data_IF_215152982087
#
_entry.id   IF_215152982087
#
_cell.length_a   1.000
_cell.length_b   1.000
_cell.length_c   1.000
_cell.angle_alpha   90.00
_cell.angle_beta   90.00
_cell.angle_gamma   90.00
#
_symmetry.space_group_name_H-M   'P 1'
#
loop_
_entity.id
_entity.type
_entity.pdbx_description
1 polymer ?
#
# COMPACT_ATOMS: atom_id res chain seq x y z
N UNK A 1 32.59 18.28 -12.23
CA UNK A 1 32.28 19.21 -13.39
C UNK A 1 30.48 18.72 -13.80
N UNK A 2 29.57 19.65 -13.28
CA UNK A 2 28.30 19.69 -13.63
C UNK A 2 28.02 20.07 -15.46
N UNK A 3 28.15 19.14 -16.47
CA UNK A 3 27.74 19.80 -17.87
C UNK A 3 26.53 19.74 -17.72
N UNK A 4 25.64 20.73 -17.40
CA UNK A 4 24.40 21.60 -18.08
C UNK A 4 24.16 20.81 -19.14
N UNK A 5 23.11 20.26 -19.82
CA UNK A 5 22.81 19.95 -20.90
C UNK A 5 21.89 21.20 -22.03
N UNK A 6 22.62 21.72 -23.20
CA UNK A 6 22.29 23.08 -23.37
C UNK A 6 21.16 22.76 -24.38
N UNK A 7 20.19 21.55 -25.06
CA UNK A 7 19.20 21.84 -25.45
C UNK A 7 18.10 20.77 -24.72
N UNK A 8 17.60 20.72 -23.81
CA UNK A 8 16.46 20.31 -23.24
C UNK A 8 15.63 20.85 -23.70
N UNK A 9 14.55 20.17 -24.77
CA UNK A 9 12.95 20.71 -25.06
C UNK A 9 11.98 19.92 -23.93
N UNK A 10 12.23 21.42 -23.31
CA UNK A 10 10.80 20.88 -22.15
C UNK A 10 9.90 21.13 -22.68
N UNK A 11 8.69 20.16 -23.04
CA UNK A 11 7.69 19.94 -23.53
C UNK A 11 6.82 19.56 -21.81
N UNK A 12 5.81 20.25 -21.93
CA UNK A 12 4.78 20.24 -20.77
C UNK A 12 3.99 19.24 -21.44
N UNK A 13 4.33 17.90 -21.17
CA UNK A 13 3.15 17.00 -21.37
C UNK A 13 2.08 16.80 -20.35
N UNK A 14 0.50 16.80 -21.30
CA UNK A 14 -0.39 16.57 -20.39
C UNK A 14 -0.52 15.22 -19.53
N UNK A 15 -0.40 15.06 -18.28
CA UNK A 15 -0.10 13.86 -17.93
C UNK A 15 -2.17 13.40 -18.05
N UNK A 16 -2.35 12.67 -18.52
CA UNK A 16 -3.35 11.60 -18.27
C UNK A 16 -4.24 11.25 -16.94
N UNK A 17 -4.07 12.26 -16.50
CA UNK A 17 -4.58 11.61 -14.84
C UNK A 17 -6.44 11.58 -15.08
N UNK A 18 -5.99 9.75 -14.89
CA UNK A 18 -7.76 9.78 -14.28
C UNK A 18 -8.54 10.27 -13.63
N UNK A 19 -9.79 11.09 -13.11
CA UNK A 19 -10.76 11.78 -12.79
C UNK A 19 -10.92 10.36 -11.64
N UNK A 20 -10.93 11.32 -10.59
CA UNK A 20 -11.20 10.20 -9.26
C UNK A 20 -13.15 10.35 -9.87
N UNK A 21 -13.33 8.74 -9.08
CA UNK A 21 -14.96 8.88 -9.09
C UNK A 21 -15.91 9.52 -8.24
N UNK A 22 -17.19 9.81 -8.66
CA UNK A 22 -17.72 11.09 -8.34
C UNK A 22 -17.80 10.78 -6.80
N UNK A 23 -17.70 11.86 -5.94
CA UNK A 23 -17.93 11.65 -4.56
C UNK A 23 -19.59 10.99 -4.20
N UNK A 24 -20.68 11.42 -4.76
CA UNK A 24 -21.81 10.92 -4.34
C UNK A 24 -21.65 9.64 -4.28
N UNK A 25 -20.79 8.29 -4.95
CA UNK A 25 -20.70 7.29 -5.09
C UNK A 25 -20.05 6.96 -4.03
N UNK A 26 -18.60 7.31 -3.45
CA UNK A 26 -18.43 7.12 -2.04
C UNK A 26 -18.95 6.05 -0.89
N UNK A 27 -18.42 5.04 -0.55
CA UNK A 27 -18.98 4.46 0.65
C UNK A 27 -17.95 5.02 1.84
N UNK A 28 -18.46 5.23 2.71
CA UNK A 28 -17.73 5.57 3.63
C UNK A 28 -17.05 3.67 4.29
N UNK A 29 -15.85 3.47 4.89
CA UNK A 29 -15.39 2.70 5.49
C UNK A 29 -16.13 1.93 6.85
N UNK A 30 -16.25 2.87 7.12
CA UNK A 30 -16.25 2.88 8.81
C UNK A 30 -17.88 2.60 8.81
N UNK A 31 -18.53 2.88 7.86
CA UNK A 31 -20.51 2.92 7.81
C UNK A 31 -20.56 1.76 7.42
N UNK A 32 -19.59 1.05 6.23
CA UNK A 32 -19.56 -0.39 6.16
C UNK A 32 -18.49 -1.73 6.79
N UNK A 33 -18.27 -1.12 8.11
CA UNK A 33 -18.25 -2.31 9.11
C UNK A 33 -16.84 -2.10 9.46
N UNK A 34 -15.92 -1.60 8.88
CA UNK A 34 -14.32 -1.50 9.50
C UNK A 34 -13.74 -0.33 10.10
N UNK A 35 -13.28 -0.74 11.35
CA UNK A 35 -13.13 -0.19 12.62
C UNK A 35 -12.05 1.05 12.10
N UNK A 36 -10.78 0.70 11.57
CA UNK A 36 -9.54 1.44 11.73
C UNK A 36 -9.30 2.19 12.99
N UNK A 37 -9.38 1.28 13.64
CA UNK A 37 -8.67 1.68 15.23
C UNK A 37 -7.74 1.13 15.72
N UNK A 38 -6.52 0.88 14.96
CA UNK A 38 -5.43 0.31 14.93
C UNK A 38 -5.36 -1.30 15.73
N UNK A 39 -6.41 -1.92 15.97
CA UNK A 39 -6.62 -3.11 16.68
C UNK A 39 -7.54 -3.72 16.21
N UNK A 40 -8.49 -4.00 15.78
CA UNK A 40 -9.80 -4.55 15.01
C UNK A 40 -9.28 -5.32 13.64
N UNK A 41 -9.68 -6.31 13.72
CA UNK A 41 -8.91 -6.85 12.31
C UNK A 41 -10.25 -6.73 11.42
N UNK A 42 -9.92 -5.79 10.11
CA UNK A 42 -10.65 -5.03 8.90
C UNK A 42 -10.59 -6.05 7.86
N UNK A 43 -10.41 -7.19 8.00
CA UNK A 43 -9.92 -7.89 6.67
C UNK A 43 -11.48 -8.43 6.18
N UNK A 44 -12.43 -8.97 6.80
CA UNK A 44 -13.63 -9.70 6.41
C UNK A 44 -14.74 -8.08 6.13
N UNK A 45 -14.31 -7.05 6.77
CA UNK A 45 -15.30 -6.29 6.24
C UNK A 45 -15.10 -5.24 4.70
N UNK A 46 -13.65 -5.39 4.93
CA UNK A 46 -13.34 -4.62 3.39
C UNK A 46 -13.37 -5.66 2.23
N UNK A 47 -13.47 -6.59 2.54
CA UNK A 47 -13.54 -8.14 1.14
C UNK A 47 -15.20 -7.95 1.18
N UNK A 48 -16.12 -7.84 2.30
CA UNK A 48 -17.28 -7.50 1.74
C UNK A 48 -18.13 -6.32 1.29
N UNK A 49 -16.94 -5.37 1.41
CA UNK A 49 -17.22 -4.21 1.33
C UNK A 49 -16.85 -3.90 -0.11
N UNK A 50 -15.80 -4.84 -0.63
CA UNK A 50 -15.31 -4.63 -1.76
C UNK A 50 -16.56 -5.35 -2.89
N UNK A 51 -16.84 -6.04 -2.49
CA UNK A 51 -18.23 -7.03 -2.98
C UNK A 51 -19.23 -6.41 -3.63
N UNK A 52 -19.90 -5.44 -2.73
CA UNK A 52 -20.77 -4.67 -3.04
C UNK A 52 -20.39 -3.07 -3.67
N UNK A 53 -19.42 -2.83 -3.18
CA UNK A 53 -19.02 -1.44 -3.59
C UNK A 53 -17.96 -0.96 -4.27
N UNK A 54 -17.90 0.44 -5.98
CA UNK A 54 -17.08 0.38 -6.03
C UNK A 54 -15.69 1.18 -5.84
N UNK A 55 -15.82 1.78 -4.87
CA UNK A 55 -15.57 3.66 -4.08
C UNK A 55 -15.44 3.47 -2.60
N UNK A 56 -14.48 2.92 -1.87
CA UNK A 56 -14.51 2.72 -0.52
C UNK A 56 -13.55 3.76 -0.15
N UNK A 57 -14.10 5.04 0.21
CA UNK A 57 -13.49 6.03 1.10
C UNK A 57 -13.17 5.89 2.76
N UNK A 58 -11.64 6.05 3.16
CA UNK A 58 -11.31 5.73 4.39
C UNK A 58 -11.01 6.71 5.05
N UNK A 59 -11.77 7.21 5.90
CA UNK A 59 -11.65 8.29 7.05
C UNK A 59 -9.80 8.04 7.71
N UNK A 60 -9.62 9.23 8.06
CA UNK A 60 -8.31 8.72 9.20
C UNK A 60 -8.42 7.58 10.04
N UNK A 61 -7.33 6.73 10.24
CA UNK A 61 -7.32 5.28 11.36
C UNK A 61 -6.52 4.59 10.80
N UNK A 62 -6.19 3.44 11.73
CA UNK A 62 -5.61 2.57 11.29
C UNK A 62 -5.75 1.01 11.20
N UNK A 63 -5.81 0.96 9.80
CA UNK A 63 -6.90 -0.53 9.43
C UNK A 63 -6.11 -1.32 9.40
N UNK A 64 -6.16 -2.19 10.11
CA UNK A 64 -5.41 -3.45 10.33
C UNK A 64 -5.95 -4.97 9.19
N UNK A 65 -5.42 -5.40 9.10
CA UNK A 65 -5.67 -6.93 7.72
C UNK A 65 -4.61 -7.49 7.96
N UNK A 66 -5.08 -8.89 8.21
CA UNK A 66 -4.40 -10.30 8.01
C UNK A 66 -4.36 -11.28 6.94
N UNK A 67 -4.88 -10.73 5.79
CA UNK A 67 -4.58 -11.70 4.69
C UNK A 67 -4.82 -10.44 3.34
N UNK A 68 -4.21 -10.85 2.25
CA UNK A 68 -4.75 -10.72 0.99
C UNK A 68 -5.90 -9.67 0.60
N UNK A 69 -5.60 -8.20 0.25
CA UNK A 69 -7.35 -7.45 -0.25
C UNK A 69 -7.11 -7.72 -1.89
N UNK A 70 -7.80 -8.44 -2.02
CA UNK A 70 -8.15 -8.80 -4.01
C UNK A 70 -8.92 -7.60 -4.40
N UNK A 71 -8.86 -6.83 -5.17
CA UNK A 71 -9.51 -5.45 -5.45
C UNK A 71 -10.21 -6.33 -6.76
N UNK A 72 -11.79 -6.22 -7.10
CA UNK A 72 -12.34 -6.15 -8.22
C UNK A 72 -11.81 -5.25 -9.33
N UNK A 73 -12.31 -5.31 -10.43
CA UNK A 73 -12.52 -4.03 -11.47
C UNK A 73 -13.44 -3.25 -11.04
N UNK A 74 -13.13 -1.83 -11.12
CA UNK A 74 -13.17 -0.98 -11.19
C UNK A 74 -13.11 -0.23 -9.15
N UNK A 75 -12.97 -1.57 -8.46
CA UNK A 75 -12.79 -0.51 -7.22
C UNK A 75 -11.50 0.00 -6.96
N UNK A 76 -12.46 1.31 -6.24
CA UNK A 76 -10.93 2.57 -5.94
C UNK A 76 -11.09 2.56 -4.70
N UNK A 77 -9.76 2.32 -3.94
CA UNK A 77 -9.28 2.86 -2.77
C UNK A 77 -8.65 4.11 -2.69
N UNK A 78 -9.88 4.86 -1.68
CA UNK A 78 -9.21 6.65 -1.33
C UNK A 78 -9.50 6.46 0.07
N UNK A 79 -7.96 7.24 0.63
CA UNK A 79 -8.14 8.29 1.39
C UNK A 79 -7.47 9.26 1.50
N UNK A 80 -7.52 10.46 2.45
CA UNK A 80 -7.19 11.45 2.03
C UNK A 80 -5.97 11.89 2.28
N UNK A 81 -4.99 11.24 3.08
CA UNK A 81 -3.50 11.31 3.71
C UNK A 81 -2.81 10.13 3.95
N UNK A 82 -2.14 9.92 2.91
CA UNK A 82 -1.04 8.62 3.61
C UNK A 82 -0.52 8.47 5.19
N UNK A 83 -0.27 9.47 5.52
CA UNK A 83 0.55 9.38 6.63
C UNK A 83 -0.61 9.18 7.72
N UNK A 84 -1.90 9.39 7.87
CA UNK A 84 -3.06 9.46 8.76
C UNK A 84 -4.10 8.26 8.57
N UNK A 85 -4.05 7.97 7.38
CA UNK A 85 -4.74 6.88 6.57
C UNK A 85 -3.98 5.98 6.31
N UNK A 86 -4.16 4.59 7.46
CA UNK A 86 -3.28 3.28 7.09
C UNK A 86 -3.84 2.27 7.37
N UNK A 87 -3.48 1.63 5.88
CA UNK A 87 -4.03 0.22 5.39
C UNK A 87 -2.73 -0.50 6.51
N UNK A 88 -2.81 -1.35 7.13
CA UNK A 88 -1.72 -1.91 8.04
C UNK A 88 -1.64 -3.61 8.10
N UNK A 89 -0.83 -4.27 7.57
CA UNK A 89 -0.63 -5.42 7.67
C UNK A 89 -0.55 -6.04 8.91
N UNK A 90 -1.24 -7.17 9.72
CA UNK A 90 -0.78 -7.15 11.22
C UNK A 90 0.09 -8.08 11.16
N UNK A 91 0.81 -7.10 12.11
CA UNK A 91 2.42 -8.29 12.62
C UNK A 91 2.54 -9.91 12.45
N UNK A 92 3.46 -10.37 12.19
CA UNK A 92 3.83 -11.74 12.10
C UNK A 92 2.16 -12.88 10.85
N UNK A 93 1.53 -11.95 10.28
CA UNK A 93 0.65 -12.74 9.69
C UNK A 93 0.65 -13.91 9.26
N UNK A 94 0.30 -14.83 9.47
CA UNK A 94 0.61 -16.21 9.24
C UNK A 94 1.01 -16.56 7.58
N UNK A 95 0.27 -16.06 6.90
CA UNK A 95 0.35 -15.59 5.35
C UNK A 95 1.25 -15.42 4.60
N UNK A 96 1.96 -14.65 5.72
CA UNK A 96 2.96 -13.30 5.16
C UNK A 96 4.39 -13.53 5.52
N UNK A 97 4.52 -14.36 6.36
CA UNK A 97 5.82 -15.41 7.45
C UNK A 97 6.46 -16.36 6.84
N UNK A 98 7.53 -16.42 6.99
CA UNK A 98 8.56 -17.39 6.80
C UNK A 98 9.43 -17.09 5.07
N UNK A 99 10.10 -18.38 4.83
CA UNK A 99 10.56 -17.75 3.24
C UNK A 99 9.16 -18.46 2.09
N UNK A 100 9.93 -17.72 1.00
CA UNK A 100 9.57 -18.63 0.13
C UNK A 100 8.67 -17.18 -0.80
N UNK A 101 7.78 -17.42 -1.88
CA UNK A 101 7.56 -16.54 -3.39
C UNK A 101 6.94 -15.11 -2.13
N UNK A 102 7.19 -14.15 -2.62
CA UNK A 102 6.22 -13.07 -2.92
C UNK A 102 4.75 -13.37 -2.61
N UNK A 103 4.08 -12.42 -1.51
CA UNK A 103 2.54 -12.45 -1.24
C UNK A 103 2.17 -11.02 -1.43
N UNK A 104 0.89 -10.83 -2.23
CA UNK A 104 1.03 -9.30 -2.04
C UNK A 104 -0.50 -9.05 -0.90
N UNK A 105 -0.30 -7.95 -0.21
CA UNK A 105 -1.14 -7.42 0.94
C UNK A 105 -2.51 -7.07 0.02
N UNK A 106 -2.08 -5.81 -0.88
CA UNK A 106 -3.11 -5.56 -1.63
C UNK A 106 -2.72 -6.23 -3.59
N UNK A 107 -3.97 -7.23 -4.09
CA UNK A 107 -3.68 -6.98 -5.28
C UNK A 107 -4.42 -6.36 -6.06
N UNK A 108 -4.73 -5.93 -7.36
CA UNK A 108 -5.12 -5.15 -8.34
C UNK A 108 -6.10 -5.99 -9.18
N UNK A 109 -7.33 -6.49 -9.62
CA UNK A 109 -7.49 -6.74 -10.78
C UNK A 109 -6.75 -6.66 -12.30
N UNK A 110 -6.58 -7.16 -13.20
CA UNK A 110 -6.51 -6.45 -14.27
C UNK A 110 -7.15 -4.95 -15.27
N UNK A 111 -8.23 -5.38 -14.75
CA UNK A 111 -8.96 -3.91 -15.16
C UNK A 111 -8.86 -2.56 -14.60
N UNK A 112 -9.43 -1.93 -14.62
CA UNK A 112 -9.43 -0.39 -13.66
C UNK A 112 -9.45 -0.52 -12.37
N UNK A 113 -8.33 0.07 -11.75
CA UNK A 113 -8.01 0.25 -10.16
C UNK A 113 -7.50 1.81 -10.04
N UNK A 114 -7.76 1.84 -8.99
CA UNK A 114 -7.51 3.53 -8.01
C UNK A 114 -6.59 3.01 -6.65
N UNK A 115 -5.77 3.58 -6.41
CA UNK A 115 -5.03 3.52 -5.11
C UNK A 115 -4.68 5.08 -4.84
N UNK A 116 -5.99 6.00 -3.40
CA UNK A 116 -5.04 7.43 -3.68
C UNK A 116 -5.06 7.59 -1.78
N UNK A 117 -4.33 8.39 -1.75
CA UNK A 117 -4.34 8.92 -0.50
C UNK A 117 -3.86 8.35 0.69
N UNK A 118 -3.44 7.01 0.68
CA UNK A 118 -3.05 5.87 1.41
C UNK A 118 -2.02 5.75 1.87
N UNK A 119 -1.41 5.42 3.16
CA UNK A 119 -0.41 4.48 3.61
C UNK A 119 -1.10 2.75 3.12
N UNK A 120 -0.25 2.56 2.67
CA UNK A 120 0.19 0.85 2.69
C UNK A 120 1.47 0.23 3.64
N UNK A 121 0.78 -0.32 4.41
CA UNK A 121 2.49 -0.54 5.65
C UNK A 121 2.27 -2.21 5.20
N UNK A 122 3.18 -3.01 5.44
CA UNK A 122 3.46 -4.05 5.40
C UNK A 122 3.60 -4.57 6.66
N UNK A 123 4.60 -3.80 7.87
CA UNK A 123 4.83 -4.19 8.57
C UNK A 123 6.45 -4.70 8.78
N UNK A 124 6.77 -5.25 9.85
CA UNK A 124 8.58 -5.96 10.13
C UNK A 124 8.46 -6.78 10.20
N UNK A 125 7.47 -7.34 10.27
CA UNK A 125 7.83 -9.02 10.93
C UNK A 125 6.96 -9.76 9.23
N UNK A 126 6.56 -8.95 8.72
CA UNK A 126 6.28 -9.80 7.53
C UNK A 126 7.39 -9.92 6.59
N UNK A 127 7.94 -11.05 5.98
CA UNK A 127 8.98 -11.18 5.69
C UNK A 127 8.61 -11.29 3.97
N UNK A 128 7.58 -11.93 3.53
CA UNK A 128 7.11 -12.30 2.44
C UNK A 128 5.89 -11.38 1.59
N UNK A 129 5.65 -10.14 2.17
CA UNK A 129 4.33 -9.30 2.16
C UNK A 129 5.00 -8.22 0.65
N UNK A 130 4.46 -8.34 -0.40
CA UNK A 130 4.70 -7.24 -1.41
C UNK A 130 3.50 -6.32 -0.94
N UNK A 131 3.77 -4.88 -0.62
CA UNK A 131 2.65 -3.84 -0.47
C UNK A 131 1.71 -4.06 -1.28
N UNK A 132 1.47 -3.90 -2.55
CA UNK A 132 0.94 -3.76 -3.92
C UNK A 132 0.99 -4.85 -4.62
N UNK A 133 0.59 -5.60 -5.63
CA UNK A 133 1.02 -6.18 -6.73
C UNK A 133 -0.23 -5.70 -7.96
N UNK A 134 0.40 -4.91 -8.32
CA UNK A 134 -0.05 -3.94 -9.85
C UNK A 134 -0.44 -4.46 -10.81
N UNK A 135 -1.81 -5.10 -11.27
CA UNK A 135 -1.84 -5.84 -12.07
C UNK A 135 -3.04 -4.90 -13.40
N UNK A 136 -3.47 -3.52 -12.65
CA UNK A 136 -4.33 -2.80 -13.10
C UNK A 136 -3.58 -2.33 -15.07
N UNK A 137 -4.96 -2.49 -15.24
CA UNK A 137 -4.59 -1.13 -16.87
C UNK A 137 -4.26 0.06 -16.88
N UNK A 138 -4.12 0.34 -18.26
CA UNK A 138 -3.55 1.93 -18.53
C UNK A 138 -4.68 3.00 -18.15
N UNK A 139 -5.74 3.01 -17.63
CA UNK A 139 -6.76 3.36 -17.09
C UNK A 139 -6.80 3.66 -15.43
N UNK A 140 -5.67 2.90 -14.99
CA UNK A 140 -5.63 3.04 -13.93
C UNK A 140 -5.07 4.31 -13.00
N UNK A 141 -5.56 4.78 -11.86
CA UNK A 141 -4.19 5.38 -11.32
C UNK A 141 -4.35 5.44 -9.33
N UNK A 142 -2.55 5.51 -9.77
CA UNK A 142 -1.76 5.35 -8.32
C UNK A 142 -1.53 6.63 -8.13
N UNK A 143 -2.26 7.60 -6.67
CA UNK A 143 -1.79 8.53 -6.64
C UNK A 143 -1.71 9.08 -4.56
N UNK A 144 -0.16 9.69 -4.33
CA UNK A 144 -0.18 10.12 -3.02
C UNK A 144 -0.30 8.77 -2.19
N UNK A 145 0.13 7.63 -2.74
CA UNK A 145 0.56 6.26 -2.01
C UNK A 145 1.58 6.28 -0.97
N UNK A 146 1.74 5.85 0.03
CA UNK A 146 3.51 6.13 0.60
C UNK A 146 3.22 4.56 0.94
N UNK A 147 4.43 4.37 1.08
CA UNK A 147 4.69 2.45 1.30
C UNK A 147 5.59 2.31 2.48
N UNK A 148 5.09 1.89 3.29
CA UNK A 148 5.61 1.73 4.97
C UNK A 148 5.71 0.28 5.25
N UNK A 149 7.13 -0.21 5.73
CA UNK A 149 7.12 -1.70 6.45
C UNK A 149 8.56 -2.02 5.98
N UNK A 150 9.07 -3.11 6.47
CA UNK A 150 10.53 -3.69 6.34
C UNK A 150 11.50 -2.90 7.35
N UNK A 151 12.56 -2.43 7.33
CA UNK A 151 13.36 -2.14 7.81
C UNK A 151 12.77 -0.35 8.76
N UNK A 152 13.32 -0.44 9.94
CA UNK A 152 13.46 0.60 10.54
C UNK A 152 11.57 1.79 10.40
N UNK A 153 10.85 0.92 9.93
CA UNK A 153 9.59 1.57 9.45
C UNK A 153 8.42 2.15 10.83
N UNK A 154 7.83 3.04 10.64
CA UNK A 154 7.18 3.00 11.73
C UNK A 154 5.59 2.40 11.39
N UNK A 155 5.71 1.16 12.70
CA UNK A 155 4.48 -0.01 12.90
C UNK A 155 3.48 0.93 13.63
N UNK A 156 3.54 1.92 14.01
CA UNK A 156 1.60 2.42 14.85
C UNK A 156 2.23 4.07 14.69
N UNK A 157 1.25 4.43 14.47
CA UNK A 157 1.23 6.41 13.94
C UNK A 157 0.65 6.96 15.60
N UNK A 158 0.09 5.94 16.68
CA UNK A 158 -0.16 6.19 17.66
C UNK A 158 0.86 6.79 18.86
N UNK A 159 1.87 7.32 18.80
CA UNK A 159 3.04 8.19 19.65
C UNK A 159 3.82 6.93 20.57
N UNK A 160 3.74 5.49 19.93
CA UNK A 160 4.47 4.20 20.15
C UNK A 160 5.83 4.01 18.79
N UNK A 161 6.40 4.44 18.70
CA UNK A 161 7.44 3.73 17.67
C UNK A 161 8.10 2.98 18.19
N UNK A 162 7.43 1.59 17.81
CA UNK A 162 8.03 0.01 17.64
C UNK A 162 8.97 0.21 16.68
N UNK A 163 10.20 0.95 16.76
CA UNK A 163 11.03 0.36 15.55
C UNK A 163 11.20 -0.87 15.94
N UNK A 164 10.67 -1.70 14.72
CA UNK A 164 11.03 -3.00 14.80
C UNK A 164 12.66 -3.76 14.85
N UNK A 165 13.57 -2.56 14.34
CA UNK A 165 14.97 -2.90 14.41
C UNK A 165 15.45 -1.41 15.13
N UNK A 166 15.46 -1.58 16.51
CA UNK A 166 16.56 -0.84 17.26
C UNK A 166 17.94 -1.76 16.86
N UNK A 167 19.20 -1.05 16.97
CA UNK A 167 20.21 -1.28 16.94
C UNK A 167 20.67 -2.58 18.05
N UNK A 168 19.77 -2.96 19.05
CA UNK A 168 19.91 -4.40 19.42
C UNK A 168 19.20 -5.44 18.97
N UNK A 169 18.22 -4.97 18.01
CA UNK A 169 17.50 -5.88 17.21
C UNK A 169 17.89 -6.11 15.75
N UNK A 170 19.03 -4.96 15.09
CA UNK A 170 19.43 -5.61 14.44
C UNK A 170 20.63 -6.42 14.54
N UNK A 171 20.87 -6.83 15.73
CA UNK A 171 22.26 -7.70 15.62
C UNK A 171 21.71 -9.22 15.97
N UNK A 172 19.96 -9.35 16.14
CA UNK A 172 19.78 -10.88 16.16
C UNK A 172 19.90 -11.51 14.80
N UNK A 173 20.08 -12.89 14.70
CA UNK A 173 20.29 -13.47 13.61
C UNK A 173 19.48 -13.82 12.77
N UNK A 174 18.70 -14.24 13.22
CA UNK A 174 16.85 -14.41 13.03
C UNK A 174 16.13 -12.84 12.17
N UNK A 175 16.27 -12.18 13.03
CA UNK A 175 15.49 -10.72 12.16
C UNK A 175 16.81 -10.51 11.29
N UNK A 176 17.74 -10.37 11.42
CA UNK A 176 18.46 -10.31 10.09
C UNK A 176 18.34 -10.75 8.84
N UNK A 177 18.16 -12.37 8.85
CA UNK A 177 17.55 -13.26 7.44
C UNK A 177 16.07 -12.49 7.25
N UNK A 178 15.24 -12.08 8.30
CA UNK A 178 14.12 -11.68 7.86
C UNK A 178 14.34 -10.58 6.95
N UNK A 179 14.82 -9.85 6.95
CA UNK A 179 15.41 -8.68 6.15
C UNK A 179 15.76 -9.06 4.91
N UNK A 180 16.83 -9.80 4.67
CA UNK A 180 17.36 -10.24 3.57
C UNK A 180 16.30 -10.93 2.69
N UNK A 181 15.07 -11.54 2.96
CA UNK A 181 14.17 -11.50 2.40
C UNK A 181 12.62 -11.12 1.85
N UNK A 182 13.13 -9.61 2.49
CA UNK A 182 11.69 -8.58 2.24
C UNK A 182 11.31 -8.34 0.86
N UNK A 183 10.34 -8.16 0.42
CA UNK A 183 10.12 -7.97 -1.00
C UNK A 183 9.70 -6.50 -1.38
N UNK A 184 9.58 -6.34 -2.79
CA UNK A 184 9.23 -4.83 -3.20
C UNK A 184 7.71 -4.42 -2.64
N UNK A 185 7.88 -2.97 -2.15
CA UNK A 185 6.41 -2.21 -1.82
C UNK A 185 5.66 -2.11 -2.84
N UNK A 186 6.09 -2.37 -4.44
CA UNK A 186 5.10 -2.33 -5.26
C UNK A 186 5.76 -3.29 -6.43
N UNK A 187 5.10 -4.05 -6.65
CA UNK A 187 5.47 -5.10 -7.74
C UNK A 187 3.92 -5.12 -8.95
N UNK A 188 4.92 -4.28 -9.88
CA UNK A 188 3.54 -3.61 -11.61
C UNK A 188 4.07 -4.77 -12.07
N UNK A 189 3.31 -5.78 -12.54
CA UNK A 189 3.17 -6.83 -13.45
C UNK A 189 3.14 -6.59 -14.81
N UNK A 190 3.47 -7.68 -15.75
CA UNK A 190 3.47 -7.41 -16.86
C UNK A 190 2.50 -7.17 -17.57
N UNK A 191 2.56 -6.20 -18.33
CA UNK A 191 1.00 -5.55 -18.46
C UNK A 191 0.32 -5.02 -18.14
N UNK A 192 0.67 -4.90 -16.56
CA UNK A 192 0.07 -3.41 -15.82
C UNK A 192 0.60 -2.31 -16.31
N UNK A 193 -0.32 -1.68 -16.41
CA UNK A 193 0.06 0.20 -16.58
C UNK A 193 -0.99 0.82 -15.72
N UNK A 194 -1.38 2.47 -16.13
CA UNK A 194 -1.82 3.46 -15.46
C UNK A 194 -1.21 4.88 -14.99
N UNK A 195 -1.32 5.34 -14.66
CA UNK A 195 -0.72 6.79 -14.13
C UNK A 195 -0.32 6.76 -12.64
N UNK A 196 0.70 6.87 -12.36
CA UNK A 196 1.83 6.85 -10.94
C UNK A 196 2.01 8.46 -10.89
N UNK A 197 1.75 8.77 -9.53
CA UNK A 197 2.12 9.79 -9.17
C UNK A 197 2.38 10.20 -7.51
N UNK A 198 3.21 10.77 -7.17
CA UNK A 198 3.42 11.29 -5.80
C UNK A 198 3.40 9.94 -4.74
N UNK A 199 4.02 8.70 -5.54
CA UNK A 199 4.68 7.16 -4.73
C UNK A 199 5.90 7.63 -3.85
N UNK A 200 5.81 7.34 -2.86
CA UNK A 200 6.88 7.10 -1.99
C UNK A 200 7.31 5.83 -1.26
N UNK A 201 7.93 5.38 -0.72
CA UNK A 201 8.38 4.63 -0.41
C UNK A 201 9.57 4.46 0.85
N UNK A 202 9.15 3.95 2.19
CA UNK A 202 10.18 4.41 3.36
C UNK A 202 11.09 2.78 3.41
N UNK A 203 10.82 1.79 2.26
CA UNK A 203 11.42 0.89 2.43
C UNK A 203 12.92 1.20 1.13
N UNK A 204 14.18 0.40 1.71
CA UNK A 204 15.07 -0.06 1.08
C UNK A 204 14.74 -0.87 -0.35
N UNK A 205 14.14 -1.68 -0.13
CA UNK A 205 13.90 -2.77 -1.13
C UNK A 205 12.55 -2.26 -1.88
N UNK A 206 12.52 -1.52 -2.73
CA UNK A 206 12.04 -1.20 -3.99
C UNK A 206 12.07 -1.45 -5.06
#
# INVERSE_FOLDING_TARGET
IYRYAKDVDYRILKTDIQPLPDMLTWVNAKEVGLKGDGVTDDTQALKEAIEKYETIYFPQGEYIFSDTIKLKENTSLIGMNPVSTQLILKENSEKFTGFGKAKAFIETSKERNILFGLGVNTGGRNPRACGVKWMSNKNSYMNDVKFFGGHGNLVKMTGAFEQPYDEGRCRDADLKKVWDYQYASLLICNGGGGTFKDIWSASPYV
#
